data_IF_478266286756
#
_entry.id   IF_478266286756
#
_cell.length_a   1.000
_cell.length_b   1.000
_cell.length_c   1.000
_cell.angle_alpha   90.00
_cell.angle_beta   90.00
_cell.angle_gamma   90.00
#
_symmetry.space_group_name_H-M   'P 1'
#
loop_
_entity.id
_entity.type
_entity.pdbx_description
1 polymer ?
#
# COMPACT_ATOMS: atom_id res chain seq x y z
N UNK A 1 -5.36 -18.99 1.52
CA UNK A 1 -3.77 -18.23 1.10
C UNK A 1 -3.57 -19.39 2.75
N UNK A 2 -2.09 -19.61 2.81
CA UNK A 2 -1.50 -20.15 3.17
C UNK A 2 -0.05 -18.82 4.00
N UNK A 3 0.55 -18.96 5.25
CA UNK A 3 1.10 -18.27 6.28
C UNK A 3 2.56 -18.63 4.58
N UNK A 4 2.48 -19.31 4.69
CA UNK A 4 3.97 -19.45 3.89
C UNK A 4 4.10 -18.43 2.41
N UNK A 5 3.08 -18.43 1.77
CA UNK A 5 2.70 -18.06 0.65
C UNK A 5 2.37 -16.48 1.24
N UNK A 6 1.74 -16.03 1.93
CA UNK A 6 1.96 -14.58 2.79
C UNK A 6 3.39 -13.81 2.89
N UNK A 7 4.14 -15.10 3.31
CA UNK A 7 5.84 -14.69 3.88
C UNK A 7 6.24 -14.39 2.60
N UNK A 8 6.30 -15.36 1.59
CA UNK A 8 6.86 -15.13 -0.08
C UNK A 8 6.33 -13.96 -0.52
N UNK A 9 5.23 -13.03 -0.63
CA UNK A 9 4.55 -12.26 -1.09
C UNK A 9 5.33 -11.25 -0.83
N UNK A 10 5.09 -10.51 0.79
CA UNK A 10 6.09 -10.06 1.58
C UNK A 10 7.53 -9.79 1.22
N UNK A 11 8.51 -10.74 0.87
CA UNK A 11 9.31 -11.09 0.45
C UNK A 11 9.98 -10.70 -1.03
N UNK A 12 8.87 -10.92 -1.71
CA UNK A 12 9.31 -10.80 -3.05
C UNK A 12 8.24 -8.42 -3.22
N UNK A 13 7.94 -8.42 -2.59
CA UNK A 13 7.61 -7.04 -2.76
C UNK A 13 8.59 -6.23 -1.59
N UNK A 14 9.41 -7.02 -0.84
CA UNK A 14 10.84 -5.93 -0.62
C UNK A 14 11.84 -6.51 -1.66
N UNK A 15 11.81 -7.22 -2.66
CA UNK A 15 12.49 -7.27 -3.27
C UNK A 15 12.76 -6.45 -5.05
N UNK A 16 11.15 -6.03 -5.09
CA UNK A 16 10.84 -5.11 -5.87
C UNK A 16 11.15 -3.76 -5.11
N UNK A 17 10.75 -3.34 -4.32
CA UNK A 17 11.37 -2.05 -3.53
C UNK A 17 12.93 -1.25 -3.32
N UNK A 18 13.48 -2.20 -3.15
CA UNK A 18 15.24 -2.26 -3.07
C UNK A 18 15.57 -3.02 -4.68
N UNK A 19 14.84 -3.17 -5.57
CA UNK A 19 15.55 -3.15 -6.90
C UNK A 19 14.47 -1.44 -7.66
N UNK A 20 14.24 -1.11 -7.41
CA UNK A 20 13.24 0.45 -7.90
C UNK A 20 14.35 1.40 -7.15
N UNK A 21 14.85 1.16 -5.71
CA UNK A 21 15.45 2.11 -5.31
C UNK A 21 17.02 1.97 -5.78
N UNK A 22 17.76 0.72 -6.34
CA UNK A 22 18.70 1.02 -6.23
C UNK A 22 18.84 1.03 -8.31
N UNK A 23 17.69 0.86 -8.91
CA UNK A 23 17.71 1.46 -10.07
C UNK A 23 16.94 2.73 -10.16
N UNK A 24 17.34 3.74 -9.18
CA UNK A 24 16.76 4.84 -9.15
C UNK A 24 15.37 5.35 -10.06
N UNK A 25 14.26 4.40 -9.75
CA UNK A 25 13.32 4.26 -10.36
C UNK A 25 12.01 4.03 -9.32
N UNK A 26 12.19 4.47 -7.98
CA UNK A 26 11.31 4.36 -7.45
C UNK A 26 10.86 5.53 -7.27
N UNK A 27 9.58 5.60 -7.20
CA UNK A 27 8.38 7.05 -7.24
C UNK A 27 7.56 7.01 -6.19
N UNK A 28 7.77 7.81 -5.11
CA UNK A 28 6.26 7.94 -4.48
C UNK A 28 5.16 8.58 -4.90
N UNK A 29 4.50 7.78 -5.66
CA UNK A 29 3.11 7.84 -6.26
C UNK A 29 1.73 7.01 -5.97
N UNK A 30 0.80 7.05 -6.45
CA UNK A 30 -0.56 6.20 -5.89
C UNK A 30 0.11 4.67 -7.15
N UNK A 31 0.05 5.01 -7.91
CA UNK A 31 0.70 3.94 -8.84
C UNK A 31 1.60 2.98 -8.56
N UNK A 32 3.04 3.17 -7.91
CA UNK A 32 3.76 2.97 -7.58
C UNK A 32 3.37 1.28 -6.33
N UNK A 33 2.22 2.40 -5.29
CA UNK A 33 2.15 1.73 -3.84
C UNK A 33 1.13 0.84 -4.44
N UNK A 34 0.84 0.83 -5.04
CA UNK A 34 -0.63 -0.14 -5.84
C UNK A 34 0.00 -1.17 -6.49
N UNK A 35 0.76 -1.14 -7.30
CA UNK A 35 2.12 -1.83 -7.80
C UNK A 35 2.92 -2.52 -6.65
N UNK A 36 3.24 -2.11 -5.61
CA UNK A 36 3.62 -2.89 -4.08
C UNK A 36 2.55 -3.70 -3.62
N UNK A 37 1.64 -3.20 -3.41
CA UNK A 37 0.33 -3.51 -2.85
C UNK A 37 -0.01 -4.85 -3.42
N UNK A 38 -0.36 -5.31 -4.96
CA UNK A 38 -0.62 -5.92 -5.67
C UNK A 38 0.46 -7.55 -5.80
N UNK A 39 1.76 -7.06 -4.90
CA UNK A 39 2.78 -8.47 -5.14
C UNK A 39 2.47 -8.31 -3.08
N UNK A 40 2.07 -7.69 -2.07
CA UNK A 40 2.70 -8.01 -0.97
C UNK A 40 0.69 -8.58 -0.32
N UNK A 41 -0.26 -8.18 -1.03
CA UNK A 41 -1.54 -8.65 -0.50
C UNK A 41 -2.07 -9.45 -1.26
N UNK A 42 -1.71 -9.94 -2.76
CA UNK A 42 -1.51 -10.98 -3.72
C UNK A 42 -2.77 -12.30 -2.94
N UNK A 43 -3.51 -12.47 -3.04
CA UNK A 43 -4.54 -13.68 -2.39
C UNK A 43 -4.83 -13.79 -1.48
N UNK A 44 -4.19 -12.86 -0.52
CA UNK A 44 -4.59 -12.32 1.05
C UNK A 44 -5.64 -11.00 1.22
N UNK A 45 -6.01 -9.98 0.14
CA UNK A 45 -6.52 -8.88 0.83
C UNK A 45 -7.90 -9.37 -0.40
N UNK A 46 -9.30 -9.38 0.17
CA UNK A 46 -10.32 -9.26 -0.25
C UNK A 46 -10.50 -8.76 -2.09
N UNK A 47 -9.35 -7.08 -2.35
CA UNK A 47 -9.11 -6.63 -3.67
C UNK A 47 -8.12 -5.61 -2.88
N UNK A 48 -6.59 -6.40 -4.25
CA UNK A 48 -5.46 -6.18 -4.22
C UNK A 48 -4.96 -4.74 -5.41
N UNK A 49 -3.88 -4.33 -5.26
CA UNK A 49 -3.78 -2.93 -6.28
C UNK A 49 -4.71 -1.90 -6.37
N UNK A 50 -5.10 -1.81 -5.14
CA UNK A 50 -6.14 -0.11 -5.26
C UNK A 50 -6.42 -0.39 -3.57
N UNK A 51 -6.62 1.07 -3.55
CA UNK A 51 -7.21 1.72 -2.41
C UNK A 51 -8.65 1.21 -1.78
N UNK A 52 -8.87 0.77 -0.88
CA UNK A 52 -10.32 -0.14 -0.07
C UNK A 52 -11.32 0.81 -1.06
N UNK A 53 -12.64 -0.20 -1.38
CA UNK A 53 -13.77 0.95 -1.65
C UNK A 53 -14.98 0.84 -0.50
N UNK A 54 -14.36 0.48 1.01
CA UNK A 54 -15.45 0.21 1.71
C UNK A 54 -15.19 0.51 2.80
N UNK A 55 -16.07 1.18 4.55
CA UNK A 55 -15.53 1.39 5.85
C UNK A 55 -14.86 0.20 6.23
N UNK A 56 -13.98 0.88 7.05
CA UNK A 56 -12.99 -0.50 7.66
C UNK A 56 -13.19 0.09 9.22
N UNK A 57 -12.74 -0.49 9.81
CA UNK A 57 -12.66 -0.49 11.52
C UNK A 57 -11.25 -1.42 11.93
N UNK A 58 -10.18 -0.77 12.93
CA UNK A 58 -9.07 -1.17 13.26
C UNK A 58 -9.26 -1.69 14.67
N UNK A 59 -9.69 -2.89 15.32
CA UNK A 59 -10.14 -3.70 16.26
C UNK A 59 -9.16 -2.99 17.39
N UNK A 60 -9.42 -3.08 18.35
CA UNK A 60 -8.43 -2.95 20.02
C UNK A 60 -8.44 -1.20 19.87
N UNK A 61 -8.73 -0.38 19.04
CA UNK A 61 -8.75 1.13 18.82
C UNK A 61 -10.10 1.79 18.76
N UNK A 62 -9.65 2.95 19.20
CA UNK A 62 -10.88 4.13 18.87
C UNK A 62 -10.69 4.52 17.74
N UNK A 63 -9.67 4.75 16.84
CA UNK A 63 -9.27 5.37 15.38
C UNK A 63 -9.86 4.69 14.64
N UNK A 64 -11.11 5.89 13.73
CA UNK A 64 -11.76 5.36 12.73
C UNK A 64 -10.56 6.09 11.34
N UNK A 65 -10.57 4.85 10.31
CA UNK A 65 -9.57 5.09 9.09
C UNK A 65 -10.61 5.87 8.30
N UNK A 66 -10.08 7.50 7.82
CA UNK A 66 -10.74 8.18 6.81
C UNK A 66 -11.79 7.28 5.72
N UNK A 67 -12.77 7.90 5.70
CA UNK A 67 -13.81 7.42 4.31
C UNK A 67 -13.04 7.00 2.69
N UNK A 68 -13.31 6.02 2.40
CA UNK A 68 -12.80 5.53 1.75
C UNK A 68 -12.77 6.68 -0.04
N UNK A 69 -13.55 7.19 -0.10
CA UNK A 69 -13.76 8.42 -1.10
C UNK A 69 -12.40 9.43 -1.22
N UNK A 70 -12.19 9.50 0.09
CA UNK A 70 -11.05 10.46 0.47
C UNK A 70 -9.39 9.89 0.18
N UNK A 71 -9.55 8.31 -0.06
CA UNK A 71 -8.11 8.30 0.40
C UNK A 71 -6.90 8.31 -0.69
N UNK A 72 -7.40 8.58 -1.86
CA UNK A 72 -6.76 9.21 -3.04
C UNK A 72 -6.16 10.67 -2.67
N UNK A 73 -7.17 11.81 -2.52
CA UNK A 73 -6.90 12.98 -1.82
C UNK A 73 -6.44 13.21 -0.58
N UNK A 74 -5.97 12.31 0.12
CA UNK A 74 -5.44 12.48 1.23
C UNK A 74 -3.85 11.61 1.50
N UNK A 75 -3.45 10.68 0.50
CA UNK A 75 -2.87 10.37 -0.19
C UNK A 75 -1.80 11.41 -0.96
N UNK A 76 -2.51 12.20 -1.97
CA UNK A 76 -1.77 13.11 -2.65
C UNK A 76 -1.39 14.55 -1.65
N UNK A 77 -2.11 14.84 -0.86
CA UNK A 77 -1.72 15.89 0.17
C UNK A 77 -0.83 15.53 1.15
N UNK A 78 -0.43 13.90 1.23
CA UNK A 78 0.73 13.36 2.10
C UNK A 78 2.09 13.34 1.62
N UNK A 79 1.98 13.46 0.08
CA UNK A 79 3.20 13.39 -0.89
C UNK A 79 3.44 14.89 -1.05
N UNK A 80 2.61 15.74 -0.73
CA UNK A 80 2.63 17.39 -1.17
C UNK A 80 3.33 17.84 0.15
N UNK A 81 3.11 17.32 1.24
CA UNK A 81 3.53 17.57 2.65
C UNK A 81 5.25 17.24 2.57
N UNK A 82 5.48 15.62 2.21
CA UNK A 82 6.61 15.30 2.27
C UNK A 82 7.79 15.76 1.52
N UNK A 83 7.19 16.37 0.12
CA UNK A 83 8.08 17.02 -0.92
C UNK A 83 8.44 18.60 -0.62
N UNK A 84 7.56 18.92 0.89
CA UNK A 84 8.46 19.89 1.42
C UNK A 84 9.49 20.24 2.64
N UNK A 85 10.19 18.95 2.21
CA UNK A 85 11.20 18.14 2.91
C UNK A 85 12.51 17.59 2.02
#
# INVERSE_FOLDING_TARGET
MSDQQIALNQKNAWLELFQAVTDKSFELSIEYVCKLHSIAAKEEALEWCVFRKGKVYISGTDYEPPEHTRLESIFQAMIAEVEKY
#
